data_IF_422341044453
#
_entry.id   IF_422341044453
#
_cell.length_a   1.000
_cell.length_b   1.000
_cell.length_c   1.000
_cell.angle_alpha   90.00
_cell.angle_beta   90.00
_cell.angle_gamma   90.00
#
_symmetry.space_group_name_H-M   'P 1'
#
loop_
_entity.id
_entity.type
_entity.pdbx_description
1 polymer ?
#
# COMPACT_ATOMS: atom_id res chain seq x y z
N UNK A 1 24.50 -9.73 -13.43
CA UNK A 1 24.62 -8.04 -13.29
C UNK A 1 23.78 -8.15 -11.59
N UNK A 2 24.03 -8.16 -10.34
CA UNK A 2 23.61 -7.75 -9.24
C UNK A 2 23.22 -6.43 -8.86
N UNK A 3 22.64 -5.54 -9.62
CA UNK A 3 22.54 -4.16 -9.50
C UNK A 3 20.60 -3.59 -9.14
N UNK A 4 20.65 -4.62 -8.16
CA UNK A 4 19.83 -4.42 -7.29
C UNK A 4 19.92 -3.88 -6.06
N UNK A 5 19.81 -2.25 -6.22
CA UNK A 5 19.84 -1.37 -4.74
C UNK A 5 19.00 -2.27 -3.54
N UNK A 6 19.03 -2.08 -2.53
CA UNK A 6 18.24 -2.49 -1.17
C UNK A 6 17.30 -1.57 -1.26
N UNK A 7 16.74 -0.35 -2.20
CA UNK A 7 15.54 -0.24 -2.71
C UNK A 7 14.42 -0.30 -3.45
N UNK A 8 15.29 -1.49 -4.42
CA UNK A 8 14.05 -2.38 -5.33
C UNK A 8 13.78 -3.65 -4.99
N UNK A 9 13.99 -3.93 -3.48
CA UNK A 9 13.53 -5.50 -2.86
C UNK A 9 12.11 -5.38 -2.79
N UNK A 10 11.14 -5.93 -3.39
CA UNK A 10 9.91 -6.14 -3.10
C UNK A 10 9.17 -6.28 -1.66
N UNK A 11 9.99 -6.50 -0.96
CA UNK A 11 9.79 -7.34 0.16
C UNK A 11 9.65 -5.68 1.07
N UNK A 12 10.82 -4.84 0.86
CA UNK A 12 10.87 -3.56 1.48
C UNK A 12 9.72 -2.81 0.61
N UNK A 13 9.70 -2.73 -0.33
CA UNK A 13 8.30 -1.92 -1.22
C UNK A 13 7.35 -2.32 -0.27
N UNK A 14 6.75 -3.43 -0.03
CA UNK A 14 6.03 -3.71 0.57
C UNK A 14 5.71 -3.34 2.43
N UNK A 15 6.98 -3.42 2.71
CA UNK A 15 6.87 -2.66 4.27
C UNK A 15 6.34 -1.40 4.09
N UNK A 16 7.37 -0.60 3.34
CA UNK A 16 7.16 0.83 3.36
C UNK A 16 5.76 0.90 2.54
N UNK A 17 5.27 0.51 2.00
CA UNK A 17 3.65 0.42 1.33
C UNK A 17 2.85 0.18 3.07
N UNK A 18 3.29 -1.04 3.86
CA UNK A 18 2.37 -0.83 5.23
C UNK A 18 2.70 0.00 6.28
N UNK A 19 3.94 0.76 6.20
CA UNK A 19 4.36 1.88 7.03
C UNK A 19 3.47 2.75 6.60
N UNK A 20 3.33 3.19 5.47
CA UNK A 20 1.70 4.17 4.96
C UNK A 20 0.84 3.94 5.21
N UNK A 21 0.61 3.04 5.23
CA UNK A 21 -0.87 2.20 5.39
C UNK A 21 -1.19 2.58 7.13
N UNK A 22 -0.36 1.93 8.06
CA UNK A 22 0.00 2.52 9.24
C UNK A 22 -0.41 4.04 9.78
N UNK A 23 0.04 4.67 9.21
CA UNK A 23 0.47 6.00 9.43
C UNK A 23 -0.75 6.35 9.09
N UNK A 24 -1.96 6.08 8.08
CA UNK A 24 -3.09 6.56 7.97
C UNK A 24 -3.92 6.42 8.82
N UNK A 25 -4.07 4.92 9.68
CA UNK A 25 -5.03 4.22 10.14
C UNK A 25 -4.84 4.72 11.86
N UNK A 26 -3.90 5.24 11.85
CA UNK A 26 -3.64 5.66 13.28
C UNK A 26 -3.87 7.40 13.38
N UNK A 27 -3.62 7.92 12.49
CA UNK A 27 -4.03 9.66 12.22
C UNK A 27 -5.91 9.54 12.49
N UNK A 28 -6.52 8.26 11.70
CA UNK A 28 -7.91 8.71 11.68
C UNK A 28 -8.28 7.58 12.47
N UNK A 29 -7.68 7.83 13.91
CA UNK A 29 -8.42 7.44 15.23
C UNK A 29 -8.25 8.18 16.00
N UNK A 30 -7.69 8.99 16.07
CA UNK A 30 -7.18 9.57 17.05
C UNK A 30 -6.88 11.03 17.30
N UNK A 31 -7.81 12.31 17.20
CA UNK A 31 -6.76 13.91 17.26
C UNK A 31 -5.73 13.97 18.16
N UNK A 32 -5.71 13.51 19.34
CA UNK A 32 -4.93 13.68 20.11
C UNK A 32 -3.17 12.76 19.35
N UNK A 33 -3.08 11.78 18.64
CA UNK A 33 -1.95 11.06 18.30
C UNK A 33 -1.75 11.71 16.96
N UNK A 34 -0.90 13.50 16.81
CA UNK A 34 -0.36 13.87 15.68
C UNK A 34 0.65 13.47 14.75
N UNK A 35 1.70 12.01 15.88
CA UNK A 35 2.84 11.61 15.89
C UNK A 35 3.05 10.61 14.55
N UNK A 36 1.81 9.72 13.77
CA UNK A 36 2.15 8.61 12.92
C UNK A 36 2.87 7.67 13.45
N UNK A 37 3.32 6.92 13.19
CA UNK A 37 4.17 5.42 13.28
C UNK A 37 5.95 6.06 13.51
N UNK A 38 5.82 5.81 14.86
CA UNK A 38 6.95 6.03 15.37
C UNK A 38 8.12 4.95 15.03
N UNK A 39 9.67 4.96 15.58
CA UNK A 39 10.96 4.42 15.39
C UNK A 39 10.32 3.14 15.35
N UNK A 40 9.98 2.16 16.37
CA UNK A 40 9.52 1.19 17.21
C UNK A 40 8.28 0.49 16.39
N UNK A 41 6.95 1.38 16.10
CA UNK A 41 6.23 0.43 15.31
C UNK A 41 6.90 0.31 13.70
N UNK A 42 7.64 1.28 13.43
CA UNK A 42 8.22 0.86 11.72
C UNK A 42 9.02 -0.53 12.27
N UNK A 43 9.45 -0.44 12.93
CA UNK A 43 10.94 -1.56 13.10
C UNK A 43 9.93 -2.81 13.01
N UNK A 44 8.46 -2.44 14.27
CA UNK A 44 7.47 -3.47 14.07
C UNK A 44 7.47 -4.48 12.73
N UNK A 45 6.94 -3.37 12.18
CA UNK A 45 5.88 -3.33 10.60
C UNK A 45 6.91 -3.94 9.89
N UNK A 46 8.56 -3.75 9.89
CA UNK A 46 9.55 -4.08 8.60
C UNK A 46 9.69 -5.60 8.88
N UNK A 47 9.70 -5.95 10.45
CA UNK A 47 10.08 -7.29 10.88
C UNK A 47 9.09 -7.74 10.05
N UNK A 48 7.77 -7.75 10.62
CA UNK A 48 7.25 -8.65 10.52
C UNK A 48 6.34 -8.80 8.89
N UNK A 49 6.84 -7.97 8.07
CA UNK A 49 6.19 -7.89 6.90
C UNK A 49 7.58 -8.85 6.47
N UNK A 50 9.09 -8.83 6.47
CA UNK A 50 9.79 -10.03 6.57
C UNK A 50 9.33 -11.01 6.74
N UNK A 51 9.03 -11.93 8.14
CA UNK A 51 8.52 -12.57 8.41
C UNK A 51 7.29 -13.35 7.57
N UNK A 52 6.60 -12.54 7.58
CA UNK A 52 4.97 -13.24 6.36
C UNK A 52 5.47 -13.41 5.44
N UNK A 53 6.16 -12.93 4.86
CA UNK A 53 6.82 -12.70 3.19
C UNK A 53 8.02 -14.13 3.19
N UNK A 54 8.94 -14.39 4.09
CA UNK A 54 10.06 -15.59 4.25
C UNK A 54 8.98 -16.50 4.36
N UNK A 55 7.64 -17.23 4.84
CA UNK A 55 6.85 -18.09 5.26
C UNK A 55 6.13 -18.10 4.14
N UNK A 56 5.94 -17.27 3.40
CA UNK A 56 5.19 -17.43 2.47
C UNK A 56 6.01 -18.08 0.49
N UNK A 57 7.52 -17.21 0.87
CA UNK A 57 8.38 -17.64 -0.22
C UNK A 57 9.48 -19.28 0.12
N UNK A 58 8.87 -19.85 1.28
CA UNK A 58 9.37 -20.95 1.97
C UNK A 58 8.63 -21.94 1.83
N UNK A 59 7.23 -21.84 1.83
CA UNK A 59 6.07 -22.91 1.11
C UNK A 59 5.41 -22.86 -0.08
N UNK A 60 5.59 -23.29 -1.21
CA UNK A 60 5.43 -23.81 -2.25
C UNK A 60 4.20 -23.73 -2.71
N UNK A 61 3.09 -24.18 -1.76
CA UNK A 61 1.47 -24.16 -2.00
C UNK A 61 0.57 -22.80 -1.45
N UNK A 62 1.19 -21.70 -0.98
CA UNK A 62 0.39 -20.97 0.20
C UNK A 62 0.43 -19.44 -1.06
N UNK A 63 -0.70 -19.44 -0.70
CA UNK A 63 -1.56 -18.26 -1.50
C UNK A 63 -0.82 -16.78 -0.44
N UNK A 64 -1.24 -15.84 -1.65
CA UNK A 64 -0.21 -14.64 -1.35
C UNK A 64 -0.99 -14.37 -0.06
N UNK A 65 0.01 -13.84 1.21
CA UNK A 65 -0.24 -12.87 2.34
C UNK A 65 -1.50 -11.77 1.86
N UNK A 66 -2.27 -11.88 3.37
CA UNK A 66 -3.03 -10.95 3.36
C UNK A 66 -2.94 -10.41 4.74
N UNK A 67 -4.00 -8.88 4.92
CA UNK A 67 -3.57 -8.43 6.07
C UNK A 67 -3.73 -9.10 6.97
N UNK A 68 -5.21 -9.60 7.00
CA UNK A 68 -5.49 -11.01 7.97
C UNK A 68 -4.20 -11.79 8.65
N UNK A 69 -3.27 -12.05 7.63
CA UNK A 69 -1.74 -12.73 7.96
C UNK A 69 -1.12 -12.51 8.77
N UNK A 70 -0.58 -10.53 8.29
CA UNK A 70 0.12 -9.88 8.72
C UNK A 70 -0.36 -9.52 10.24
N UNK A 71 -1.81 -9.20 10.64
CA UNK A 71 -2.26 -8.76 11.70
C UNK A 71 -2.13 -9.95 12.72
N UNK A 72 -1.77 -11.49 12.17
CA UNK A 72 -1.76 -12.36 13.35
C UNK A 72 -0.55 -12.66 13.35
N UNK A 73 0.83 -11.96 12.67
CA UNK A 73 1.90 -12.21 12.58
C UNK A 73 2.90 -11.08 13.76
N UNK A 74 1.69 -10.20 14.02
CA UNK A 74 1.60 -8.68 14.69
C UNK A 74 1.07 -9.34 15.83
N UNK A 75 0.34 -10.13 16.36
CA UNK A 75 0.10 -10.10 17.82
C UNK A 75 0.87 -11.79 18.02
N UNK A 76 1.52 -12.39 17.26
CA UNK A 76 2.38 -13.28 18.23
C UNK A 76 3.79 -12.97 18.78
N UNK A 77 3.88 -10.87 18.06
CA UNK A 77 4.98 -10.51 18.31
C UNK A 77 4.71 -10.21 20.01
N UNK A 78 6.15 -10.19 20.90
CA UNK A 78 5.79 -10.17 22.25
C UNK A 78 5.96 -8.08 22.83
N UNK A 79 5.88 -7.33 22.16
CA UNK A 79 5.91 -6.32 22.09
C UNK A 79 4.61 -5.85 22.47
N UNK A 80 3.85 -4.84 23.45
CA UNK A 80 2.85 -4.16 23.44
C UNK A 80 2.47 -3.61 22.42
N UNK A 81 3.18 -2.86 21.12
CA UNK A 81 3.03 -1.81 20.20
C UNK A 81 2.48 -2.62 19.32
N UNK A 82 3.32 -3.98 19.03
CA UNK A 82 2.63 -4.87 18.25
C UNK A 82 1.23 -5.17 18.08
N UNK A 83 0.46 -5.31 19.54
CA UNK A 83 -0.61 -4.96 20.01
C UNK A 83 -1.78 -4.24 19.65
N UNK A 84 -0.77 -3.47 19.47
CA UNK A 84 -1.77 -2.12 19.58
C UNK A 84 -1.94 -1.89 18.11
N UNK A 85 -1.19 -2.04 17.44
CA UNK A 85 -0.82 -2.42 15.66
C UNK A 85 -2.14 -3.19 15.26
N UNK A 86 -1.66 -4.29 15.84
CA UNK A 86 -2.74 -5.50 15.19
C UNK A 86 -4.03 -5.30 15.61
N UNK A 87 -4.40 -4.44 16.83
CA UNK A 87 -5.96 -3.94 17.05
C UNK A 87 -6.26 -2.50 16.04
N UNK A 88 -4.94 -1.67 15.84
CA UNK A 88 -5.68 -0.63 14.93
C UNK A 88 -5.69 -1.13 13.69
N UNK A 89 -4.86 -2.63 13.00
CA UNK A 89 -5.72 -3.20 12.17
C UNK A 89 -6.88 -4.49 11.80
N UNK A 90 -7.78 -4.13 13.29
CA UNK A 90 -8.48 -5.59 13.02
C UNK A 90 -9.44 -4.52 12.28
N UNK A 91 -9.97 -3.81 12.42
CA UNK A 91 -11.15 -3.05 11.22
C UNK A 91 -11.24 -3.51 9.83
N UNK A 92 -9.83 -3.62 9.69
CA UNK A 92 -9.81 -3.35 8.60
C UNK A 92 -9.03 -4.96 7.86
N UNK A 93 -9.05 -6.18 8.69
CA UNK A 93 -8.42 -7.10 8.79
C UNK A 93 -9.19 -8.37 8.54
N UNK A 94 -10.24 -7.97 9.83
CA UNK A 94 -10.99 -9.29 10.44
C UNK A 94 -12.32 -8.47 10.68
N UNK A 95 -12.46 -7.20 10.27
CA UNK A 95 -13.49 -6.16 11.48
C UNK A 95 -14.85 -5.60 10.06
N UNK A 96 -15.50 -5.08 9.84
CA UNK A 96 -16.74 -4.73 8.97
C UNK A 96 -16.24 -3.80 8.11
N UNK A 97 -14.93 -3.81 7.99
CA UNK A 97 -14.22 -2.83 7.04
C UNK A 97 -13.37 -3.77 5.95
N UNK A 98 -12.91 -5.03 6.50
CA UNK A 98 -12.13 -6.06 5.91
C UNK A 98 -12.15 -6.48 4.33
N UNK A 99 -13.07 -5.10 3.33
CA UNK A 99 -12.94 -5.32 1.99
C UNK A 99 -11.76 -5.49 1.03
N UNK A 100 -10.32 -5.32 1.63
CA UNK A 100 -9.38 -4.98 1.36
C UNK A 100 -8.23 -6.28 1.78
N UNK A 101 -8.82 -7.39 2.97
CA UNK A 101 -8.07 -8.06 3.69
C UNK A 101 -8.17 -9.42 2.63
N UNK A 102 -8.93 -9.50 1.93
CA UNK A 102 -9.33 -10.56 1.31
C UNK A 102 -8.37 -11.08 -0.08
N UNK A 103 -8.03 -12.19 -0.77
CA UNK A 103 -7.42 -12.39 -1.68
C UNK A 103 -8.29 -11.79 -2.54
N UNK A 104 -7.44 -11.36 -4.09
CA UNK A 104 -8.10 -10.64 -5.31
C UNK A 104 -8.69 -11.43 -5.83
N UNK A 105 -9.91 -10.96 -5.94
CA UNK A 105 -10.74 -11.93 -6.64
C UNK A 105 -11.03 -11.08 -8.39
N UNK A 106 -10.23 -10.01 -8.54
CA UNK A 106 -9.93 -9.51 -9.73
C UNK A 106 -8.88 -9.91 -10.38
N UNK A 107 -9.71 -10.22 -12.07
CA UNK A 107 -8.70 -10.51 -13.35
C UNK A 107 -7.77 -9.44 -13.18
N UNK A 108 -6.80 -9.33 -12.75
CA UNK A 108 -5.71 -8.05 -13.61
C UNK A 108 -4.73 -8.42 -14.54
N UNK A 109 -5.11 -9.67 -15.59
CA UNK A 109 -4.44 -9.54 -16.74
C UNK A 109 -4.95 -9.07 -18.05
N UNK A 110 -5.81 -8.27 -17.53
CA UNK A 110 -6.35 -7.43 -18.22
C UNK A 110 -5.61 -5.76 -19.26
N UNK A 111 -5.39 -5.74 -20.29
CA UNK A 111 -4.52 -4.73 -21.42
C UNK A 111 -5.39 -3.51 -20.78
N UNK A 112 -6.63 -3.47 -20.47
CA UNK A 112 -7.08 -2.18 -19.51
C UNK A 112 -8.00 -2.27 -18.31
N UNK A 113 -7.73 -1.71 -17.07
CA UNK A 113 -7.92 -1.64 -16.14
C UNK A 113 -8.68 -0.53 -15.18
N UNK A 114 -10.20 -0.70 -14.82
CA UNK A 114 -10.32 1.15 -14.08
C UNK A 114 -10.41 0.06 -12.65
N UNK A 115 -9.80 1.57 -12.09
CA UNK A 115 -10.63 1.86 -10.56
C UNK A 115 -11.24 2.42 -10.38
N UNK A 116 -12.48 2.02 -10.19
CA UNK A 116 -13.36 2.91 -9.39
C UNK A 116 -13.30 2.76 -7.98
N UNK A 117 -13.23 3.94 -7.22
CA UNK A 117 -13.14 4.55 -6.03
C UNK A 117 -14.36 5.34 -5.04
N UNK A 118 -14.99 5.79 -5.96
CA UNK A 118 -16.25 6.86 -6.05
C UNK A 118 -17.29 6.06 -4.89
N UNK A 119 -17.47 5.19 -4.80
CA UNK A 119 -18.11 4.10 -3.97
C UNK A 119 -17.61 3.82 -2.53
N UNK A 120 -16.26 4.18 -2.32
CA UNK A 120 -15.65 3.97 -1.12
C UNK A 120 -16.31 4.90 -0.11
N UNK A 121 -16.84 4.54 1.03
CA UNK A 121 -17.15 5.65 2.30
C UNK A 121 -15.63 6.17 2.44
N UNK A 122 -15.73 7.24 2.98
CA UNK A 122 -15.06 8.58 3.24
C UNK A 122 -13.74 7.69 4.05
N UNK A 123 -14.02 7.05 5.20
CA UNK A 123 -12.68 5.98 5.74
C UNK A 123 -12.27 5.04 5.04
N UNK A 124 -12.72 4.57 3.91
CA UNK A 124 -12.11 3.88 3.16
C UNK A 124 -11.15 4.56 1.82
N UNK A 125 -11.64 5.53 1.96
CA UNK A 125 -11.02 6.63 0.41
C UNK A 125 -9.69 6.37 0.57
N UNK A 126 -9.17 7.08 1.39
CA UNK A 126 -7.50 6.83 1.68
C UNK A 126 -7.23 5.55 1.99
N UNK A 127 -7.42 4.67 2.82
CA UNK A 127 -6.85 3.49 2.49
C UNK A 127 -7.15 2.44 1.29
N UNK A 128 -8.49 2.68 0.60
CA UNK A 128 -8.06 2.55 -1.09
C UNK A 128 -7.35 2.23 -1.97
N UNK A 129 -7.27 4.30 -1.64
CA UNK A 129 -6.20 4.92 -2.51
C UNK A 129 -4.76 4.02 -2.78
N UNK A 130 -4.33 3.93 -1.68
CA UNK A 130 -3.05 3.23 -0.93
C UNK A 130 -2.94 1.90 -1.88
N UNK A 131 -3.98 1.36 -1.34
CA UNK A 131 -3.98 -0.07 -1.78
C UNK A 131 -3.92 -0.45 -3.23
N UNK A 132 -4.85 0.96 -4.04
CA UNK A 132 -5.05 0.73 -5.34
C UNK A 132 -3.67 1.22 -5.96
N UNK A 133 -2.88 2.01 -5.57
CA UNK A 133 -1.60 2.41 -5.94
C UNK A 133 -0.55 2.07 -5.90
N UNK A 134 -0.65 0.63 -4.61
CA UNK A 134 0.30 -0.65 -4.62
C UNK A 134 0.09 -1.57 -5.28
N UNK A 135 -1.15 -1.72 -5.83
CA UNK A 135 -1.41 -2.67 -6.88
C UNK A 135 -1.44 -2.29 -8.41
N UNK A 136 -1.05 -0.97 -8.77
CA UNK A 136 -0.44 -0.47 -10.00
C UNK A 136 0.54 -0.05 -10.14
N UNK A 137 1.48 -0.43 -9.15
CA UNK A 137 2.90 0.12 -8.85
C UNK A 137 3.70 -1.43 -9.35
N UNK A 138 2.87 -2.68 -8.51
CA UNK A 138 3.45 -3.94 -8.36
C UNK A 138 3.30 -4.16 -10.13
N UNK A 139 1.91 -4.11 -10.72
CA UNK A 139 1.87 -4.57 -12.01
C UNK A 139 3.11 -3.67 -12.61
N UNK A 140 2.94 -2.28 -12.91
CA UNK A 140 4.24 -1.40 -13.68
C UNK A 140 5.63 -2.10 -13.30
N UNK A 141 5.57 -2.87 -12.90
CA UNK A 141 7.16 -3.42 -12.40
C UNK A 141 7.02 -4.54 -13.19
N UNK A 142 5.70 -5.47 -12.53
CA UNK A 142 5.44 -6.57 -13.64
C UNK A 142 5.67 -6.91 -14.94
N UNK A 143 4.95 -5.68 -15.22
CA UNK A 143 5.15 -5.86 -16.72
C UNK A 143 6.73 -4.51 -17.37
N UNK A 144 7.11 -3.94 -16.74
CA UNK A 144 8.59 -3.91 -16.91
C UNK A 144 9.13 -5.38 -17.39
N UNK A 145 9.38 -6.21 -16.43
CA UNK A 145 10.14 -7.33 -16.37
C UNK A 145 9.87 -8.09 -17.67
N UNK A 146 8.66 -7.86 -18.65
CA UNK A 146 8.03 -8.49 -19.91
C UNK A 146 8.41 -7.39 -21.12
N UNK A 147 8.91 -6.17 -20.55
CA UNK A 147 9.15 -5.11 -21.35
C UNK A 147 8.23 -4.65 -22.08
N UNK A 148 7.38 -4.71 -21.24
CA UNK A 148 5.85 -3.41 -21.68
C UNK A 148 5.80 -2.79 -20.73
N UNK A 149 5.29 -1.31 -21.47
CA UNK A 149 5.70 0.18 -20.83
C UNK A 149 3.73 0.35 -20.04
N UNK A 150 3.57 0.58 -19.16
CA UNK A 150 2.23 0.50 -18.35
C UNK A 150 1.90 2.30 -18.41
N UNK A 151 0.66 2.98 -19.09
CA UNK A 151 0.24 3.97 -18.99
C UNK A 151 -0.70 4.29 -17.88
N UNK A 152 -0.79 5.20 -17.14
CA UNK A 152 -1.47 4.63 -15.56
C UNK A 152 -2.08 6.75 -16.05
N UNK A 153 -3.46 6.41 -15.81
CA UNK A 153 -4.26 7.87 -15.98
C UNK A 153 -5.10 7.99 -14.29
N UNK A 154 -5.23 9.10 -13.96
CA UNK A 154 -5.73 9.32 -12.58
C UNK A 154 -6.42 10.78 -12.74
N UNK A 155 -7.56 10.35 -13.06
CA UNK A 155 -8.51 11.31 -12.79
C UNK A 155 -8.62 12.00 -11.80
N UNK A 156 -9.32 13.38 -11.57
CA UNK A 156 -9.56 14.30 -10.23
C UNK A 156 -8.50 13.92 -9.21
N UNK A 157 -6.95 14.00 -9.97
CA UNK A 157 -5.96 13.77 -9.56
C UNK A 157 -5.35 14.75 -8.30
N UNK A 158 -6.02 15.55 -8.02
CA UNK A 158 -6.09 16.52 -6.73
C UNK A 158 -6.75 16.26 -5.58
N UNK A 159 -7.27 15.26 -5.46
CA UNK A 159 -8.02 14.00 -3.95
C UNK A 159 -6.64 13.94 -3.66
N UNK A 160 -5.65 13.26 -4.02
CA UNK A 160 -4.67 12.71 -3.78
C UNK A 160 -3.55 13.49 -2.99
N UNK A 161 -3.52 14.94 -3.30
CA UNK A 161 -3.49 16.29 -2.36
C UNK A 161 -3.71 16.69 -1.20
N UNK A 162 -5.28 16.39 -0.65
CA UNK A 162 -5.66 16.87 0.28
C UNK A 162 -5.34 15.73 1.40
N UNK A 163 -4.73 14.70 1.02
CA UNK A 163 -4.08 14.23 2.59
C UNK A 163 -2.50 13.98 2.20
N UNK A 164 -1.47 14.93 3.10
CA UNK A 164 -0.28 14.85 2.69
C UNK A 164 0.35 13.39 3.00
N UNK A 165 -0.28 12.53 3.31
CA UNK A 165 0.70 10.91 3.27
C UNK A 165 0.37 10.16 1.72
N UNK A 166 -1.28 10.53 0.98
CA UNK A 166 -1.47 10.44 -0.09
C UNK A 166 -0.98 11.15 -1.32
N UNK A 167 -0.70 12.25 -0.61
CA UNK A 167 0.35 12.73 -1.59
C UNK A 167 2.00 12.71 -1.64
N UNK A 168 2.29 12.07 -0.60
CA UNK A 168 4.19 11.79 -0.39
C UNK A 168 3.73 10.50 -1.03
N UNK A 169 2.90 9.87 -1.01
CA UNK A 169 3.11 8.15 -1.62
C UNK A 169 2.79 8.45 -2.85
N UNK A 170 1.94 8.90 -3.60
CA UNK A 170 2.15 9.54 -5.01
C UNK A 170 3.21 9.74 -5.90
N UNK A 171 4.02 10.81 -4.83
CA UNK A 171 4.83 11.58 -5.41
C UNK A 171 5.91 10.60 -5.51
N UNK A 172 5.80 9.71 -4.40
CA UNK A 172 7.11 8.40 -4.74
C UNK A 172 6.88 7.64 -5.63
N UNK A 173 5.73 6.82 -5.84
CA UNK A 173 4.93 6.24 -6.90
C UNK A 173 5.14 6.87 -8.16
N UNK A 174 5.41 8.27 -8.53
CA UNK A 174 5.44 9.03 -9.72
C UNK A 174 7.00 8.57 -9.97
N UNK A 175 8.04 9.19 -9.20
CA UNK A 175 9.05 8.82 -9.45
C UNK A 175 9.58 7.32 -9.59
N UNK A 176 9.40 6.41 -9.20
CA UNK A 176 9.25 4.82 -9.21
C UNK A 176 9.04 4.93 -10.73
N UNK A 177 7.45 5.18 -10.75
CA UNK A 177 6.99 4.52 -12.30
C UNK A 177 7.78 4.85 -13.67
N UNK A 178 8.24 6.09 -13.54
CA UNK A 178 9.75 6.58 -14.09
C UNK A 178 10.72 5.64 -14.68
N UNK A 179 11.36 5.13 -13.62
CA UNK A 179 12.47 4.09 -13.24
C UNK A 179 11.81 2.46 -14.24
N UNK A 180 10.15 1.87 -14.00
CA UNK A 180 10.22 0.66 -14.18
C UNK A 180 9.24 0.54 -15.56
N UNK A 181 9.15 2.31 -16.02
CA UNK A 181 8.86 2.40 -17.44
C UNK A 181 7.35 2.36 -17.55
N UNK A 182 6.93 3.17 -16.41
CA UNK A 182 5.52 3.80 -16.33
C UNK A 182 5.49 5.23 -16.49
N UNK A 183 4.19 5.16 -17.13
CA UNK A 183 4.03 7.25 -17.69
C UNK A 183 2.95 7.27 -16.81
N UNK A 184 2.61 8.38 -15.90
CA UNK A 184 1.54 8.59 -14.53
C UNK A 184 1.31 9.96 -15.31
N UNK A 185 -0.10 10.20 -15.66
CA UNK A 185 -0.81 11.53 -15.92
C UNK A 185 -1.87 11.61 -15.29
N UNK A 186 -1.53 12.79 -14.64
CA UNK A 186 -2.91 13.57 -13.46
C UNK A 186 -3.58 14.34 -14.26
N UNK A 187 -4.91 14.17 -14.51
CA UNK A 187 -5.90 15.17 -14.87
C UNK A 187 -6.44 15.56 -13.81
N UNK A 188 -6.85 17.01 -13.71
CA UNK A 188 -7.29 17.40 -12.91
C UNK A 188 -8.09 19.34 -12.86
N UNK A 189 -9.68 19.22 -12.61
CA UNK A 189 -9.49 20.74 -12.75
C UNK A 189 -9.63 21.64 -12.45
N UNK A 190 -8.55 21.82 -11.44
CA UNK A 190 -8.03 22.64 -10.49
C UNK A 190 -6.61 22.87 -10.05
N UNK A 191 -5.81 23.60 -10.70
CA UNK A 191 -4.86 23.21 -10.25
C UNK A 191 -4.13 23.66 -9.32
N UNK A 192 -5.08 24.85 -8.98
CA UNK A 192 -4.66 25.22 -7.37
C UNK A 192 -4.37 24.18 -6.06
N UNK A 193 -5.24 23.68 -6.13
CA UNK A 193 -5.48 21.96 -5.26
C UNK A 193 -4.25 21.59 -5.46
N UNK A 194 -3.40 21.53 -6.52
CA UNK A 194 -1.94 20.75 -6.58
C UNK A 194 -0.73 21.81 -5.75
N UNK A 195 -0.85 22.96 -5.86
CA UNK A 195 0.05 23.54 -5.69
C UNK A 195 -0.08 23.80 -3.91
#
# INVERSE_FOLDING_TARGET
NNDFNNEDNPVSIKSEFLISLFDQLLKTGDARNSGGVGAKERSIIDRCTINVYEQYFSNTNQTMPTLADFREELLRQPEQEAKDLALSLELFATGSLDSFAHQSNVDVDKRIICYDILELGEQMKSVGLLIMLDNIMNRVMENRKRGIYTRVYIDESHLFFKNPYSAEFLLKAWRRFRKYGGLLTGITQNVEECL
#
